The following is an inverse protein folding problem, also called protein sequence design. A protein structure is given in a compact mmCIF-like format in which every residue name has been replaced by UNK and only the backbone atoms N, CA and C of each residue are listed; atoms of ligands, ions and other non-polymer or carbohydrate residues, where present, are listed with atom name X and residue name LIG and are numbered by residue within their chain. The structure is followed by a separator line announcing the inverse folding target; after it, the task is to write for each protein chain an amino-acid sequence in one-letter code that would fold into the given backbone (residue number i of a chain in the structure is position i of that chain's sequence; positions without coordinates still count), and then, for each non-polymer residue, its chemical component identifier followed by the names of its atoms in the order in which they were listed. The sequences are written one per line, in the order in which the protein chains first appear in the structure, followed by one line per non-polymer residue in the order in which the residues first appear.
data_IF_024463244307
#
_entry.id   IF_024463244307
#
_cell.length_a   1.000
_cell.length_b   1.000
_cell.length_c   1.000
_cell.angle_alpha   90.00
_cell.angle_beta   90.00
_cell.angle_gamma   90.00
#
_symmetry.space_group_name_H-M   'P 1'
#
loop_
_entity.id
_entity.type
_entity.pdbx_description
1 polymer ?
#
# COMPACT_ATOMS: atom_id res chain seq x y z
N UNK A 1 20.06 4.11 9.17
CA UNK A 1 20.51 2.42 8.73
C UNK A 1 19.00 2.38 8.17
N UNK A 2 19.05 2.23 6.80
CA UNK A 2 17.64 1.74 5.82
C UNK A 2 17.98 0.22 5.44
N UNK A 3 17.80 -0.46 5.59
CA UNK A 3 18.08 -1.93 5.29
C UNK A 3 16.68 -2.98 5.79
N UNK A 4 16.27 -3.26 5.24
CA UNK A 4 15.15 -4.39 5.74
C UNK A 4 13.64 -4.64 5.17
N UNK A 5 13.22 -4.13 4.06
CA UNK A 5 12.30 -4.55 3.03
C UNK A 5 12.18 -5.62 2.35
N UNK A 6 13.40 -5.78 1.91
CA UNK A 6 13.93 -7.09 0.80
C UNK A 6 14.01 -8.56 1.89
N UNK A 7 14.21 -8.88 3.11
CA UNK A 7 13.89 -10.15 3.88
C UNK A 7 12.98 -10.68 3.90
N UNK A 8 11.93 -9.92 3.99
CA UNK A 8 10.57 -10.35 4.45
C UNK A 8 9.77 -10.72 2.98
N UNK A 9 9.87 -10.12 2.14
CA UNK A 9 9.17 -10.83 0.46
C UNK A 9 10.52 -12.00 0.22
N UNK A 10 11.63 -12.26 0.19
CA UNK A 10 12.39 -12.97 -0.13
C UNK A 10 12.31 -14.44 0.50
N UNK A 11 12.23 -14.27 2.03
CA UNK A 11 11.97 -15.47 3.35
C UNK A 11 10.41 -15.66 2.79
N UNK A 12 9.40 -14.89 2.30
CA UNK A 12 8.01 -15.96 1.51
C UNK A 12 8.38 -16.22 0.56
N UNK A 13 8.87 -15.83 -0.34
CA UNK A 13 9.31 -16.31 -1.78
C UNK A 13 9.94 -17.96 -1.43
N UNK A 14 10.89 -18.18 -0.87
CA UNK A 14 12.01 -18.70 -0.45
C UNK A 14 10.85 -20.02 0.42
N UNK A 15 9.88 -19.63 1.01
CA UNK A 15 8.91 -20.66 1.50
C UNK A 15 7.58 -21.03 1.00
N UNK A 16 7.41 -20.57 0.02
CA UNK A 16 6.39 -21.11 -0.97
C UNK A 16 7.28 -21.58 -1.95
N UNK A 17 8.09 -21.10 -2.35
CA UNK A 17 9.01 -22.38 -3.20
C UNK A 17 9.38 -23.91 -2.67
N UNK A 18 9.40 -23.67 -1.67
CA UNK A 18 9.68 -25.43 -0.64
C UNK A 18 8.53 -25.95 -0.29
N UNK A 19 7.85 -24.74 -0.28
CA UNK A 19 6.07 -25.30 0.01
C UNK A 19 5.68 -26.04 -1.58
N UNK A 20 5.80 -25.53 -2.44
CA UNK A 20 5.69 -26.26 -4.20
C UNK A 20 6.65 -27.46 -4.37
N UNK A 21 7.94 -27.68 -3.23
CA UNK A 21 8.99 -28.66 -4.09
C UNK A 21 8.45 -29.83 -3.05
N UNK A 22 8.01 -29.73 -1.61
CA UNK A 22 7.47 -30.34 -0.21
C UNK A 22 5.96 -31.37 -0.76
N UNK A 23 5.07 -30.79 -1.45
CA UNK A 23 3.92 -31.23 -1.85
C UNK A 23 3.18 -31.98 -3.34
N UNK A 24 3.77 -33.03 -3.50
CA UNK A 24 3.54 -33.61 -4.73
C UNK A 24 1.70 -33.94 -4.92
N UNK A 25 0.41 -32.95 -4.16
CA UNK A 25 -0.60 -33.07 -4.18
C UNK A 25 -1.18 -31.57 -4.76
N UNK A 26 -0.49 -30.88 -5.62
CA UNK A 26 -0.97 -29.74 -6.29
C UNK A 26 -1.04 -30.05 -7.77
N UNK A 27 -2.15 -29.57 -7.81
CA UNK A 27 -2.79 -29.72 -9.59
C UNK A 27 -1.89 -28.91 -10.50
N UNK A 28 -0.70 -29.71 -10.99
CA UNK A 28 0.04 -28.99 -12.46
C UNK A 28 -0.27 -27.28 -12.17
N UNK A 29 -1.38 -27.72 -12.97
CA UNK A 29 -1.53 -25.84 -13.26
C UNK A 29 -1.92 -24.77 -12.54
N UNK A 30 -1.74 -24.91 -11.45
CA UNK A 30 -1.64 -24.52 -9.75
C UNK A 30 -0.12 -24.01 -9.48
N UNK A 31 0.40 -25.35 -10.34
CA UNK A 31 2.23 -24.61 -9.70
C UNK A 31 2.76 -23.70 -10.67
N UNK A 32 2.32 -24.43 -12.27
CA UNK A 32 3.04 -23.55 -13.10
C UNK A 32 2.56 -22.68 -13.03
N UNK A 33 1.43 -21.65 -12.79
CA UNK A 33 0.84 -20.13 -12.72
C UNK A 33 1.18 -19.53 -11.67
N UNK A 34 1.62 -20.03 -10.63
CA UNK A 34 2.43 -19.83 -9.05
C UNK A 34 3.90 -19.54 -9.37
N UNK A 35 4.34 -20.49 -10.10
CA UNK A 35 5.78 -19.92 -10.75
C UNK A 35 5.92 -19.06 -11.44
N UNK A 36 5.29 -18.92 -12.69
CA UNK A 36 5.09 -18.01 -13.38
C UNK A 36 4.65 -16.52 -13.07
N UNK A 37 3.70 -16.15 -12.11
CA UNK A 37 3.54 -15.39 -11.39
C UNK A 37 4.66 -14.55 -10.36
N UNK A 38 5.31 -15.62 -9.87
CA UNK A 38 6.70 -15.18 -8.96
C UNK A 38 8.13 -14.75 -10.19
N UNK A 39 8.03 -15.48 -11.40
CA UNK A 39 9.39 -14.54 -12.19
C UNK A 39 8.75 -13.66 -12.73
N UNK A 40 7.93 -13.14 -12.86
CA UNK A 40 6.93 -11.72 -13.78
C UNK A 40 7.07 -10.92 -12.43
N UNK A 41 7.18 -11.10 -10.93
CA UNK A 41 7.10 -10.16 -10.27
C UNK A 41 9.13 -9.76 -10.34
N UNK A 42 9.57 -10.94 -10.13
CA UNK A 42 11.44 -10.87 -10.39
C UNK A 42 11.54 -9.53 -11.69
N UNK A 43 11.38 -10.21 -12.88
CA UNK A 43 11.97 -9.03 -13.86
C UNK A 43 10.81 -7.75 -13.82
N UNK A 44 9.49 -7.58 -13.35
CA UNK A 44 9.42 -6.34 -13.01
C UNK A 44 9.98 -5.20 -11.63
N UNK A 45 10.59 -6.84 -10.76
CA UNK A 45 11.31 -5.49 -9.55
C UNK A 45 12.34 -5.41 -10.82
N UNK A 46 13.29 -6.07 -11.31
CA UNK A 46 14.41 -6.08 -11.63
C UNK A 46 14.59 -4.67 -13.06
N UNK A 47 13.32 -4.42 -13.43
CA UNK A 47 13.39 -3.83 -14.52
C UNK A 47 13.07 -2.49 -13.57
N UNK A 48 12.34 -2.15 -12.41
CA UNK A 48 11.90 -1.31 -11.62
C UNK A 48 13.43 -0.89 -11.00
N UNK A 49 13.88 -1.38 -10.58
CA UNK A 49 16.02 -1.22 -10.21
C UNK A 49 16.53 -0.91 -11.22
N UNK A 50 16.90 -1.44 -12.35
CA UNK A 50 17.41 -1.00 -13.45
C UNK A 50 16.90 0.65 -14.09
N UNK A 51 15.88 1.12 -13.76
CA UNK A 51 15.50 2.15 -14.22
C UNK A 51 15.58 3.13 -13.02
N UNK A 52 15.41 2.99 -11.88
CA UNK A 52 15.95 3.53 -10.47
C UNK A 52 17.30 4.14 -10.96
N UNK A 53 18.40 3.13 -11.27
CA UNK A 53 19.95 2.84 -11.61
C UNK A 53 20.32 3.62 -12.31
N UNK A 54 19.60 3.73 -13.99
CA UNK A 54 19.76 4.62 -14.67
C UNK A 54 19.58 5.64 -14.53
N UNK A 55 18.56 6.25 -13.67
CA UNK A 55 18.04 7.75 -12.85
C UNK A 55 19.19 8.37 -12.61
N UNK A 56 20.53 7.32 -11.59
CA UNK A 56 21.07 7.72 -10.94
C UNK A 56 22.33 8.16 -11.37
N UNK A 57 22.57 7.63 -12.57
CA UNK A 57 23.63 7.83 -13.90
C UNK A 57 23.78 8.90 -14.83
N UNK A 58 22.08 9.31 -14.93
CA UNK A 58 21.83 10.56 -16.08
C UNK A 58 22.65 11.80 -15.37
N UNK A 59 23.69 12.15 -16.02
CA UNK A 59 23.28 14.25 -15.74
C UNK A 59 22.51 14.59 -16.73
N UNK A 60 22.03 16.12 -16.37
CA UNK A 60 21.31 16.71 -16.38
C UNK A 60 21.50 17.09 -17.97
N UNK A 61 20.64 16.65 -18.97
CA UNK A 61 20.06 17.07 -19.87
C UNK A 61 19.00 16.43 -21.00
N UNK A 62 17.69 16.50 -20.16
CA UNK A 62 16.63 16.39 -20.84
C UNK A 62 15.09 16.88 -20.07
N UNK A 63 14.77 17.66 -19.53
CA UNK A 63 14.04 18.00 -18.34
C UNK A 63 12.94 17.98 -19.13
N UNK A 64 12.22 17.21 -20.25
CA UNK A 64 10.72 16.96 -20.63
C UNK A 64 10.93 14.95 -19.76
N UNK A 65 11.87 14.34 -19.89
CA UNK A 65 11.83 12.94 -18.96
C UNK A 65 12.37 12.57 -18.15
N UNK A 66 12.77 13.59 -17.30
CA UNK A 66 13.49 13.60 -15.63
C UNK A 66 11.83 13.03 -14.93
N UNK A 67 12.64 11.69 -14.35
CA UNK A 67 11.03 10.63 -13.10
C UNK A 67 10.82 12.02 -12.54
N UNK A 68 9.59 12.09 -12.17
CA UNK A 68 8.60 13.52 -11.82
C UNK A 68 9.37 12.38 -9.84
N UNK A 69 10.13 13.42 -9.12
CA UNK A 69 10.74 13.29 -8.14
C UNK A 69 8.67 12.92 -6.90
N UNK A 70 8.82 12.34 -6.42
CA UNK A 70 7.66 12.26 -5.59
C UNK A 70 8.09 13.46 -4.15
N UNK A 71 7.10 14.51 -4.62
CA UNK A 71 6.77 15.76 -3.76
C UNK A 71 7.09 15.10 -2.12
N UNK A 72 7.30 15.53 -1.72
CA UNK A 72 7.09 15.32 -0.23
C UNK A 72 5.94 16.37 -0.02
N UNK A 73 4.66 15.93 0.78
CA UNK A 73 3.10 16.62 0.77
C UNK A 73 3.25 16.41 2.25
N UNK A 74 2.60 17.31 2.89
CA UNK A 74 1.97 17.21 4.57
C UNK A 74 0.55 17.24 4.48
N UNK A 75 -0.15 16.50 5.49
CA UNK A 75 -1.52 16.34 5.23
C UNK A 75 -2.12 17.71 6.38
N UNK A 76 -2.44 18.28 5.90
CA UNK A 76 -3.42 19.95 6.55
C UNK A 76 -5.19 18.94 6.97
N UNK A 77 -4.71 18.69 8.76
CA UNK A 77 -5.90 17.93 9.15
C UNK A 77 -7.23 19.21 9.32
N UNK A 78 -6.71 20.52 9.58
CA UNK A 78 -8.39 20.95 9.42
C UNK A 78 -8.67 20.88 8.44
N UNK A 79 -8.39 20.84 6.83
CA UNK A 79 -9.11 21.01 5.69
C UNK A 79 -9.36 19.18 5.26
N UNK A 80 -8.91 18.41 5.97
CA UNK A 80 -9.40 17.07 5.21
C UNK A 80 -10.45 16.36 6.21
N UNK A 81 -11.00 15.95 5.38
CA UNK A 81 -12.22 15.17 6.01
C UNK A 81 -12.13 14.37 7.54
N UNK A 82 -13.09 13.94 7.87
CA UNK A 82 -12.71 12.82 9.41
C UNK A 82 -12.59 11.41 8.30
N UNK A 83 -11.94 10.69 8.97
CA UNK A 83 -11.50 9.12 8.38
C UNK A 83 -12.92 8.42 8.73
N UNK A 84 -13.29 7.45 8.22
CA UNK A 84 -14.68 6.48 8.36
C UNK A 84 -13.96 5.95 9.78
N UNK A 85 -14.96 6.11 10.76
CA UNK A 85 -15.16 5.20 11.65
C UNK A 85 -15.67 4.09 12.00
N UNK A 86 -16.79 4.22 11.30
CA UNK A 86 -17.74 3.00 10.68
C UNK A 86 -17.35 1.55 10.28
N UNK A 87 -17.18 0.59 11.23
CA UNK A 87 -18.11 -0.70 10.67
C UNK A 87 -19.16 -0.73 11.42
N UNK A 88 -20.02 -1.52 11.16
CA UNK A 88 -21.09 -1.97 11.83
C UNK A 88 -21.81 -1.47 13.12
N UNK A 89 -22.45 -0.91 13.57
CA UNK A 89 -22.04 -0.46 14.90
C UNK A 89 -21.72 -1.50 16.40
N UNK A 90 -22.59 -2.84 15.76
CA UNK A 90 -22.84 -3.97 16.41
C UNK A 90 -21.22 -4.62 16.55
N UNK A 91 -20.51 -4.76 15.18
CA UNK A 91 -19.60 -5.01 14.72
C UNK A 91 -18.32 -4.05 15.87
N UNK A 92 -18.15 -2.95 16.05
CA UNK A 92 -17.20 -2.12 16.03
C UNK A 92 -17.48 -2.39 17.42
N UNK A 93 -18.28 -2.66 18.29
CA UNK A 93 -18.94 -3.06 19.69
C UNK A 93 -18.53 -4.51 20.40
N UNK A 94 -18.70 -4.96 19.43
CA UNK A 94 -17.79 -6.61 19.63
C UNK A 94 -16.34 -6.29 19.53
N UNK A 95 -15.59 -5.59 18.48
CA UNK A 95 -14.05 -5.25 18.53
C UNK A 95 -14.02 -4.50 19.80
N UNK A 96 -14.38 -3.39 19.84
CA UNK A 96 -14.06 -3.21 20.90
C UNK A 96 -13.85 -3.99 22.26
N UNK A 97 -15.31 -4.39 22.71
CA UNK A 97 -15.33 -5.40 23.98
C UNK A 97 -14.45 -5.97 23.91
N UNK A 98 -14.29 -6.78 22.69
CA UNK A 98 -13.48 -7.94 22.83
C UNK A 98 -11.83 -7.68 22.81
N UNK A 99 -11.24 -6.23 22.36
CA UNK A 99 -10.25 -5.71 22.58
C UNK A 99 -10.10 -5.38 24.42
N UNK A 100 -11.35 -4.81 24.87
CA UNK A 100 -10.94 -4.72 26.62
C UNK A 100 -10.84 -5.83 27.04
N UNK A 101 -11.16 -7.16 27.03
CA UNK A 101 -10.73 -8.00 27.58
C UNK A 101 -8.77 -8.50 27.57
N UNK A 102 -8.25 -7.07 26.70
CA UNK A 102 -6.47 -7.74 26.69
C UNK A 102 -6.16 -8.81 26.06
N UNK A 103 -6.64 -9.16 25.67
CA UNK A 103 -6.16 -10.74 24.50
C UNK A 103 -5.87 -9.80 23.10
N UNK A 104 -4.57 -10.53 23.36
CA UNK A 104 -3.31 -10.06 22.00
C UNK A 104 -4.07 -10.06 20.35
N UNK A 105 -5.05 -11.04 20.64
CA UNK A 105 -5.46 -11.31 19.02
C UNK A 105 -6.78 -10.89 18.83
N UNK A 106 -7.39 -9.94 19.88
CA UNK A 106 -8.73 -9.08 19.65
C UNK A 106 -8.17 -8.18 19.85
N UNK A 107 -7.18 -7.39 20.34
CA UNK A 107 -6.79 -6.43 20.07
C UNK A 107 -6.27 -5.79 18.65
N UNK A 108 -5.20 -6.80 18.53
CA UNK A 108 -4.38 -6.58 17.01
C UNK A 108 -5.55 -6.62 16.08
N UNK A 109 -7.09 -7.78 16.17
CA UNK A 109 -7.58 -7.52 15.26
C UNK A 109 -8.64 -6.06 15.14
N UNK A 110 -8.99 -5.39 16.09
CA UNK A 110 -9.80 -4.54 16.43
C UNK A 110 -9.01 -3.10 15.91
N UNK A 111 -7.34 -3.34 16.13
CA UNK A 111 -6.38 -2.17 15.68
C UNK A 111 -6.65 -2.52 13.58
N UNK A 112 -6.69 -3.49 13.27
CA UNK A 112 -6.72 -3.25 11.75
C UNK A 112 -8.19 -2.97 11.13
N UNK A 113 -9.22 -2.87 12.13
CA UNK A 113 -10.28 -2.32 11.65
C UNK A 113 -10.55 -0.60 11.81
N UNK A 114 -9.28 -0.30 12.60
CA UNK A 114 -9.30 1.23 12.47
C UNK A 114 -8.43 2.23 11.44
N UNK A 115 -9.37 2.89 11.53
CA UNK A 115 -8.96 3.59 10.26
C UNK A 115 -7.61 4.72 10.57
N UNK A 116 -6.02 4.31 9.79
CA UNK A 116 -5.20 5.26 10.26
C UNK A 116 -5.37 6.73 10.19
N UNK A 117 -4.48 7.41 10.47
CA UNK A 117 -4.59 9.11 10.17
C UNK A 117 -4.47 9.23 8.46
N UNK A 118 -4.62 10.50 8.28
CA UNK A 118 -4.28 10.69 6.54
C UNK A 118 -3.02 11.13 6.35
N UNK A 119 -2.05 10.98 7.10
CA UNK A 119 -0.59 11.00 7.19
C UNK A 119 0.07 9.67 6.15
N UNK A 120 -1.12 8.64 6.18
CA UNK A 120 -0.73 7.14 5.73
C UNK A 120 -0.76 7.08 4.36
N UNK A 121 -1.67 8.29 4.02
CA UNK A 121 -1.73 8.12 2.19
C UNK A 121 -1.04 9.36 1.66
N UNK A 122 -0.18 9.77 2.39
CA UNK A 122 1.41 10.42 1.90
C UNK A 122 2.47 10.12 2.30
N UNK A 123 3.09 8.93 1.17
CA UNK A 123 4.04 8.86 1.19
C UNK A 123 4.73 8.40 -0.43
N UNK A 124 6.11 8.05 -0.26
CA UNK A 124 6.64 7.70 -1.29
C UNK A 124 6.76 6.32 -1.55
N UNK A 125 6.34 5.45 -0.22
CA UNK A 125 6.61 4.05 0.00
C UNK A 125 5.62 2.94 -0.76
N UNK A 126 5.55 2.08 -1.00
CA UNK A 126 4.47 1.36 -1.44
C UNK A 126 3.67 0.88 -0.57
N UNK A 127 2.47 1.02 -0.87
CA UNK A 127 1.14 0.95 -0.49
C UNK A 127 0.84 -0.56 0.38
N UNK A 128 0.76 -0.54 2.18
CA UNK A 128 0.95 -1.79 2.54
C UNK A 128 -0.73 -2.23 3.02
N UNK A 129 -0.74 -3.43 2.83
CA UNK A 129 -2.00 -3.62 3.31
C UNK A 129 -2.47 -3.35 4.88
N UNK A 130 -3.94 -2.62 4.91
CA UNK A 130 -4.53 -2.01 6.17
C UNK A 130 -3.63 -0.56 6.85
N UNK A 131 -2.40 -0.55 5.76
CA UNK A 131 -2.07 0.84 6.33
C UNK A 131 -2.57 1.63 5.34
N UNK A 132 -4.22 1.88 5.84
CA UNK A 132 -4.76 3.03 4.24
C UNK A 132 -5.49 3.66 5.55
N UNK A 133 -5.76 5.14 4.76
CA UNK A 133 -7.33 5.83 5.87
C UNK A 133 -8.01 5.67 4.65
N UNK A 134 -9.54 5.53 5.56
CA UNK A 134 -11.13 5.02 4.77
C UNK A 134 -11.52 6.80 5.21
N UNK A 135 -12.32 6.97 3.92
CA UNK A 135 -12.83 7.90 4.01
C UNK A 135 -14.50 7.26 4.27
N UNK A 136 -15.59 8.31 4.82
CA UNK A 136 -16.63 8.00 4.61
C UNK A 136 -17.21 9.04 3.50
N UNK A 137 -18.19 8.34 2.55
CA UNK A 137 -19.00 9.30 1.61
C UNK A 137 -18.23 10.37 0.29
N UNK A 138 -18.80 11.01 0.40
CA UNK A 138 -17.84 12.03 -0.33
C UNK A 138 -16.96 13.14 0.82
N UNK A 139 -15.45 12.58 0.84
CA UNK A 139 -14.53 13.40 1.12
C UNK A 139 -13.26 13.79 0.28
N UNK A 140 -12.60 14.67 1.41
CA UNK A 140 -11.58 15.55 0.92
C UNK A 140 -9.97 15.11 1.38
N UNK A 141 -9.23 15.14 1.09
CA UNK A 141 -7.76 15.33 1.43
C UNK A 141 -7.12 16.53 1.37
N UNK A 142 -6.83 17.47 2.32
CA UNK A 142 -5.81 18.72 1.79
C UNK A 142 -4.20 18.58 2.05
N UNK A 143 -3.35 18.73 0.74
CA UNK A 143 -1.90 18.31 0.82
C UNK A 143 -1.45 19.82 0.84
N UNK A 144 -0.39 19.92 1.44
CA UNK A 144 0.34 21.40 1.47
C UNK A 144 1.45 21.11 0.83
N UNK A 145 1.78 21.54 -0.10
CA UNK A 145 3.20 21.45 -0.84
C UNK A 145 3.96 22.22 -0.26
N UNK A 146 5.27 21.94 -0.53
CA UNK A 146 6.44 22.57 -0.23
C UNK A 146 6.34 24.08 -0.73
N UNK A 147 6.82 25.26 0.33
CA UNK A 147 6.54 25.94 0.16
C UNK A 147 7.90 26.84 -1.70
N UNK A 148 7.19 27.68 -2.25
CA UNK A 148 7.60 27.61 -3.70
C UNK A 148 6.60 27.48 -4.68
N UNK A 149 6.67 27.62 -5.78
CA UNK A 149 5.89 28.33 -7.21
C UNK A 149 6.12 26.85 -7.53
N UNK A 150 5.40 25.65 -6.76
CA UNK A 150 5.07 24.53 -7.47
C UNK A 150 4.10 24.20 -8.27
N UNK A 151 4.33 23.22 -9.64
CA UNK A 151 3.06 23.06 -10.76
C UNK A 151 2.72 22.02 -10.41
N UNK A 152 1.73 21.21 -10.39
CA UNK A 152 1.30 20.13 -9.99
C UNK A 152 1.24 19.46 -11.39
N UNK A 153 2.12 18.22 -11.75
CA UNK A 153 1.66 17.93 -13.23
C UNK A 153 1.09 16.51 -13.04
N UNK A 154 1.24 16.06 -11.97
CA UNK A 154 0.42 14.43 -12.31
C UNK A 154 0.54 14.03 -10.69
N UNK A 155 -0.89 13.47 -10.37
CA UNK A 155 -1.46 12.88 -9.19
C UNK A 155 -1.08 11.17 -9.50
N UNK A 156 -1.00 10.58 -8.47
CA UNK A 156 -0.79 8.80 -8.66
C UNK A 156 -1.42 8.67 -7.20
N UNK A 157 -2.76 7.89 -7.67
CA UNK A 157 -3.47 7.24 -6.86
C UNK A 157 -2.52 5.52 -6.51
N UNK A 158 -2.38 5.25 -5.06
CA UNK A 158 -1.89 3.77 -5.25
C UNK A 158 -2.75 2.81 -4.56
N UNK A 159 -3.25 1.80 -4.78
CA UNK A 159 -3.87 0.81 -3.69
C UNK A 159 -3.00 -0.42 -3.51
N UNK A 160 -3.00 -1.48 -2.82
CA UNK A 160 -2.62 -2.52 -2.16
C UNK A 160 -3.56 -3.51 -3.43
N UNK A 161 -2.02 -4.36 -3.65
CA UNK A 161 -2.87 -5.40 -4.97
C UNK A 161 -4.13 -6.06 -4.47
N UNK A 162 -5.18 -6.31 -5.36
CA UNK A 162 -6.72 -6.58 -4.62
C UNK A 162 -6.68 -8.35 -3.98
N UNK A 163 -5.61 -8.78 -4.09
CA UNK A 163 -5.73 -10.66 -3.67
C UNK A 163 -5.22 -9.95 -2.12
N UNK A 164 -4.34 -9.28 -1.84
CA UNK A 164 -4.49 -8.69 -0.29
C UNK A 164 -5.65 -7.86 0.30
N UNK A 165 -6.33 -7.57 -0.42
CA UNK A 165 -7.72 -7.40 0.47
C UNK A 165 -8.79 -8.24 0.57
N UNK A 166 -8.91 -8.46 1.77
CA UNK A 166 -9.90 -9.82 2.23
C UNK A 166 -11.04 -9.59 1.91
N UNK A 167 -11.86 -8.51 1.73
CA UNK A 167 -13.26 -9.44 1.27
C UNK A 167 -13.92 -7.66 0.73
N UNK A 168 -13.58 -7.25 0.09
CA UNK A 168 -14.70 -5.77 -0.06
C UNK A 168 -13.46 -5.17 -1.94
N UNK A 169 -13.83 -5.35 -2.51
CA UNK A 169 -13.66 -4.58 -3.80
C UNK A 169 -14.65 -3.25 -3.94
N UNK A 170 -15.27 -2.81 -2.92
CA UNK A 170 -15.59 -1.61 -3.23
C UNK A 170 -15.64 -0.58 -2.25
N UNK A 171 -14.10 -0.14 -1.56
CA UNK A 171 -13.52 0.49 -0.82
C UNK A 171 -12.62 1.44 -1.75
N UNK A 172 -12.21 1.22 -2.72
CA UNK A 172 -11.49 1.99 -3.80
C UNK A 172 -12.10 3.58 -4.26
N UNK A 173 -11.26 4.26 -3.99
CA UNK A 173 -12.15 5.64 -4.92
C UNK A 173 -12.56 5.44 -6.81
N UNK A 174 -13.52 5.61 -6.91
CA UNK A 174 -13.66 5.24 -8.21
C UNK A 174 -13.50 6.88 -9.16
N UNK A 175 -14.25 7.83 -8.20
CA UNK A 175 -13.89 8.92 -8.88
C UNK A 175 -13.40 9.97 -7.81
N UNK A 176 -12.93 11.14 -8.29
CA UNK A 176 -11.86 12.15 -7.81
C UNK A 176 -11.65 13.15 -8.49
N UNK A 177 -11.27 14.28 -7.78
CA UNK A 177 -11.04 15.80 -8.69
C UNK A 177 -9.75 16.00 -7.57
N UNK A 178 -8.71 16.44 -8.21
CA UNK A 178 -7.68 17.45 -7.61
C UNK A 178 -7.99 18.84 -7.76
#
# INVERSE_FOLDING_TARGET
AAAGGGSDTDQLQTAVMELLNTQNSWPVELRERLTRALETQREAAAACAALAAAAARGGAEDLSAAPARPLKTEVVPSLTSRGATRTSGLHEVLLNFGAATGLPSLVQRAESYRSRPADVVVGAGPAIPGDCFAFHGNASIALRLPSGKAVVRHVVIEQPPRLALSSRLGSAPRRFSV
#
